data_IF_011829611873
#
_entry.id   IF_011829611873
#
_cell.length_a   1.000
_cell.length_b   1.000
_cell.length_c   1.000
_cell.angle_alpha   90.00
_cell.angle_beta   90.00
_cell.angle_gamma   90.00
#
_symmetry.space_group_name_H-M   'P 1'
#
loop_
_entity.id
_entity.type
_entity.pdbx_description
1 polymer ?
#
# COMPACT_ATOMS: atom_id res chain seq x y z
N UNK A 1 6.93 30.21 6.00
CA UNK A 1 8.17 29.41 5.63
C UNK A 1 7.19 28.57 4.63
N UNK A 2 7.86 28.08 3.24
CA UNK A 2 7.82 27.31 2.63
C UNK A 2 8.04 25.38 3.16
N UNK A 3 7.31 24.78 3.09
CA UNK A 3 7.29 23.22 3.32
C UNK A 3 8.20 22.97 2.53
N UNK A 4 9.41 21.81 3.35
CA UNK A 4 10.13 20.98 1.39
C UNK A 4 9.85 19.88 1.24
N UNK A 5 10.64 19.08 0.56
CA UNK A 5 9.60 18.09 -0.15
C UNK A 5 9.50 16.98 0.70
N UNK A 6 10.91 16.81 1.99
CA UNK A 6 10.55 15.51 2.88
C UNK A 6 9.45 15.75 4.01
N UNK A 7 9.46 17.03 3.84
CA UNK A 7 8.50 17.21 5.04
C UNK A 7 6.82 17.28 4.50
N UNK A 8 6.90 17.41 3.12
CA UNK A 8 5.21 16.98 2.65
C UNK A 8 5.03 15.29 2.35
N UNK A 9 6.19 14.25 2.38
CA UNK A 9 6.23 13.02 2.42
C UNK A 9 5.81 12.43 3.59
N UNK A 10 6.34 13.45 4.81
CA UNK A 10 6.19 12.76 6.17
C UNK A 10 4.71 13.15 6.61
N UNK A 11 4.26 14.33 6.10
CA UNK A 11 3.06 14.50 5.89
C UNK A 11 1.79 13.45 5.30
N UNK A 12 2.73 12.94 4.62
CA UNK A 12 1.81 12.13 3.75
C UNK A 12 1.55 10.93 4.38
N UNK A 13 2.64 10.14 5.00
CA UNK A 13 2.96 9.32 6.07
C UNK A 13 2.18 9.22 7.08
N UNK A 14 1.95 10.16 8.06
CA UNK A 14 1.24 10.67 8.91
C UNK A 14 -0.07 10.47 9.12
N UNK A 15 -0.74 11.37 7.39
CA UNK A 15 -2.05 11.51 7.27
C UNK A 15 -2.62 10.05 6.88
N UNK A 16 -1.42 8.70 5.89
CA UNK A 16 -1.89 7.87 6.22
C UNK A 16 -2.38 6.95 7.38
N UNK A 17 -1.37 7.03 8.48
CA UNK A 17 -1.23 6.56 9.94
C UNK A 17 -2.88 6.94 10.23
N UNK A 18 -2.82 8.18 10.31
CA UNK A 18 -4.23 8.83 10.79
C UNK A 18 -5.52 7.97 10.16
N UNK A 19 -5.48 7.87 8.90
CA UNK A 19 -6.34 7.15 8.18
C UNK A 19 -6.62 5.95 8.40
N UNK A 20 -5.94 5.20 8.87
CA UNK A 20 -5.60 3.88 9.07
C UNK A 20 -6.37 3.43 10.49
N UNK A 21 -5.56 4.06 11.73
CA UNK A 21 -6.39 4.23 12.58
C UNK A 21 -8.01 4.58 12.74
N UNK A 22 -8.48 5.72 11.98
CA UNK A 22 -10.13 5.79 11.73
C UNK A 22 -10.69 4.65 11.18
N UNK A 23 -10.02 3.73 10.35
CA UNK A 23 -10.62 2.73 9.54
C UNK A 23 -10.79 1.79 10.58
N UNK A 24 -9.57 1.42 11.17
CA UNK A 24 -9.40 0.00 12.18
C UNK A 24 -10.55 0.44 13.21
N UNK A 25 -11.17 1.57 13.62
CA UNK A 25 -11.74 1.85 14.95
C UNK A 25 -13.26 1.98 14.20
N UNK A 26 -13.76 2.50 12.90
CA UNK A 26 -14.62 1.98 12.44
C UNK A 26 -15.17 0.36 12.56
N UNK A 27 -14.18 -0.47 11.58
CA UNK A 27 -14.11 -1.58 11.12
C UNK A 27 -13.70 -2.48 12.30
N UNK A 28 -13.14 -1.95 13.47
CA UNK A 28 -12.98 -3.09 14.84
C UNK A 28 -11.93 -3.87 13.93
N UNK A 29 -10.94 -3.59 13.37
CA UNK A 29 -9.74 -4.52 13.18
C UNK A 29 -8.99 -4.08 12.27
N UNK A 30 -7.73 -4.67 12.78
CA UNK A 30 -6.08 -4.41 11.93
C UNK A 30 -5.85 -5.30 10.82
N UNK A 31 -6.47 -6.44 10.84
CA UNK A 31 -6.45 -7.38 10.17
C UNK A 31 -6.89 -7.14 8.73
N UNK A 32 -5.61 -6.98 7.99
CA UNK A 32 -6.26 -6.23 6.37
C UNK A 32 -7.35 -7.58 5.45
N UNK A 33 -7.02 -8.23 5.51
CA UNK A 33 -8.09 -9.08 4.97
C UNK A 33 -9.57 -9.32 5.39
N UNK A 34 -9.76 -9.13 6.57
CA UNK A 34 -11.01 -9.11 7.78
C UNK A 34 -11.33 -7.51 7.37
N UNK A 35 -10.71 -6.50 6.90
CA UNK A 35 -10.95 -4.97 6.60
C UNK A 35 -11.58 -4.89 5.16
N UNK A 36 -10.80 -5.31 4.39
CA UNK A 36 -10.86 -5.55 3.00
C UNK A 36 -12.79 -5.95 2.69
N UNK A 37 -12.41 -7.42 3.38
CA UNK A 37 -13.94 -8.22 3.04
C UNK A 37 -15.05 -7.03 4.08
N UNK A 38 -15.04 -6.65 4.98
CA UNK A 38 -16.34 -5.95 5.76
C UNK A 38 -16.42 -4.87 5.13
N UNK A 39 -15.03 -4.08 4.36
CA UNK A 39 -15.39 -3.02 3.51
C UNK A 39 -16.26 -3.15 2.25
N UNK A 40 -16.38 -4.19 1.71
CA UNK A 40 -16.71 -4.91 0.55
C UNK A 40 -15.77 -4.55 -0.89
N UNK A 41 -14.78 -4.73 -0.62
CA UNK A 41 -13.29 -4.75 -1.12
C UNK A 41 -12.79 -6.54 -1.70
N UNK A 42 -13.11 -6.51 -2.81
CA UNK A 42 -12.43 -7.73 -3.27
C UNK A 42 -11.24 -8.06 -3.69
N UNK A 43 -10.55 -9.47 -3.25
CA UNK A 43 -8.91 -9.52 -3.30
C UNK A 43 -9.18 -10.60 -4.46
N UNK A 44 -8.16 -10.42 -5.20
CA UNK A 44 -8.23 -11.49 -5.87
C UNK A 44 -6.28 -11.92 -6.58
N UNK A 45 -6.31 -12.83 -6.79
CA UNK A 45 -4.77 -13.21 -6.92
C UNK A 45 -4.49 -13.57 -8.28
N UNK A 46 -3.64 -13.20 -9.20
CA UNK A 46 -2.90 -13.28 -10.67
C UNK A 46 -1.62 -13.26 -10.85
N UNK A 47 -1.19 -13.72 -11.63
CA UNK A 47 0.39 -13.74 -12.51
C UNK A 47 0.42 -12.41 -13.60
N UNK A 48 1.32 -11.87 -13.04
CA UNK A 48 2.24 -10.93 -14.70
C UNK A 48 3.62 -10.65 -14.18
N UNK A 49 3.88 -9.69 -15.27
CA UNK A 49 5.83 -9.21 -15.00
C UNK A 49 5.67 -8.69 -13.94
N UNK A 50 6.71 -8.23 -12.84
CA UNK A 50 7.07 -7.68 -11.95
C UNK A 50 7.46 -6.80 -12.00
N UNK A 51 6.34 -5.51 -13.03
CA UNK A 51 6.20 -3.96 -13.06
C UNK A 51 5.57 -3.55 -11.78
N UNK A 52 4.81 -4.18 -11.35
CA UNK A 52 4.00 -4.29 -9.77
C UNK A 52 3.77 -5.37 -9.26
N UNK A 53 3.82 -4.85 -7.87
CA UNK A 53 3.18 -6.09 -6.68
C UNK A 53 1.77 -6.52 -6.31
N UNK A 54 1.26 -5.56 -6.36
CA UNK A 54 0.06 -5.26 -6.54
C UNK A 54 -1.12 -4.19 -7.28
N UNK A 55 -2.30 -4.32 -7.26
CA UNK A 55 -2.73 -3.04 -7.90
C UNK A 55 -4.14 -2.83 -7.34
N UNK A 56 -4.82 -2.07 -7.11
CA UNK A 56 -5.89 -1.26 -7.18
C UNK A 56 -6.77 -0.65 -7.99
N UNK A 57 -8.17 -1.44 -8.10
CA UNK A 57 -8.77 -1.06 -9.31
C UNK A 57 -10.21 -0.32 -8.41
N UNK A 58 -10.32 1.40 -8.66
CA UNK A 58 -11.03 2.06 -7.68
C UNK A 58 -12.38 1.53 -7.71
N UNK A 59 -12.93 1.35 -9.09
CA UNK A 59 -13.76 1.27 -9.99
C UNK A 59 -15.03 -0.04 -9.24
N UNK A 60 -14.36 -0.98 -9.59
CA UNK A 60 -14.70 -2.51 -9.07
C UNK A 60 -14.56 -2.41 -7.87
N UNK A 61 -13.75 -1.65 -7.01
CA UNK A 61 -12.89 -1.95 -5.34
C UNK A 61 -11.91 -3.56 -5.45
N UNK A 62 -11.52 -3.63 -6.50
CA UNK A 62 -10.58 -5.06 -6.46
C UNK A 62 -8.96 -4.64 -6.32
N UNK A 63 -8.57 -5.67 -4.90
CA UNK A 63 -7.45 -5.84 -5.21
C UNK A 63 -6.68 -6.49 -5.84
N UNK A 64 -5.68 -6.89 -6.39
CA UNK A 64 -5.15 -7.74 -7.20
C UNK A 64 -3.75 -7.90 -6.99
N UNK A 65 -3.40 -9.49 -6.41
CA UNK A 65 -2.16 -9.38 -5.98
C UNK A 65 -1.30 -10.05 -6.95
N UNK A 66 0.09 -9.82 -6.81
CA UNK A 66 1.15 -10.24 -8.22
C UNK A 66 1.42 -11.60 -7.23
N UNK A 67 0.99 -12.98 -7.80
CA UNK A 67 1.52 -14.01 -7.39
C UNK A 67 3.10 -14.36 -7.51
N UNK A 68 3.56 -13.74 -8.83
CA UNK A 68 4.95 -13.76 -8.62
C UNK A 68 5.58 -12.85 -7.93
N UNK A 69 5.52 -11.77 -7.28
CA UNK A 69 6.03 -11.48 -6.42
C UNK A 69 6.33 -12.02 -4.89
N UNK A 70 4.85 -12.43 -4.71
CA UNK A 70 4.84 -13.78 -3.52
C UNK A 70 5.95 -14.78 -3.32
N UNK A 71 5.90 -15.23 -4.65
CA UNK A 71 6.78 -16.92 -4.94
C UNK A 71 8.48 -15.99 -4.50
N UNK A 72 8.65 -15.13 -4.95
CA UNK A 72 9.67 -14.75 -5.33
C UNK A 72 10.27 -13.62 -3.40
N UNK A 73 9.16 -13.35 -3.00
CA UNK A 73 9.53 -13.54 -1.61
C UNK A 73 9.88 -14.40 -0.60
N UNK A 74 10.21 -15.48 -0.66
CA UNK A 74 10.65 -16.62 -0.55
C UNK A 74 12.12 -16.73 -0.33
N UNK A 75 12.67 -16.18 -1.20
CA UNK A 75 14.31 -16.45 -1.48
C UNK A 75 14.53 -14.44 -0.96
N UNK A 76 13.74 -14.12 -0.09
CA UNK A 76 14.34 -12.22 0.90
C UNK A 76 14.30 -13.21 1.75
N UNK A 77 15.44 -12.76 2.72
CA UNK A 77 15.67 -13.48 3.95
C UNK A 77 15.14 -12.64 5.29
N UNK A 78 14.62 -11.77 5.06
CA UNK A 78 13.36 -11.03 5.87
C UNK A 78 11.99 -10.61 5.73
N UNK A 79 11.82 -11.42 4.27
CA UNK A 79 10.06 -10.80 4.05
C UNK A 79 9.56 -12.32 3.92
N UNK A 80 8.61 -12.84 4.76
CA UNK A 80 8.10 -13.91 4.35
C UNK A 80 6.86 -13.68 3.29
N UNK A 81 6.08 -14.63 2.75
CA UNK A 81 5.20 -14.65 1.77
C UNK A 81 3.67 -13.68 2.64
N UNK A 82 3.35 -14.04 3.33
CA UNK A 82 2.28 -13.74 4.41
C UNK A 82 2.53 -12.67 4.70
N UNK A 83 3.58 -11.89 5.33
CA UNK A 83 3.91 -10.51 5.59
C UNK A 83 3.60 -9.80 3.69
N UNK A 84 4.29 -10.16 3.08
CA UNK A 84 4.60 -9.24 1.66
C UNK A 84 2.80 -9.23 1.61
N UNK A 85 1.86 -10.30 1.43
CA UNK A 85 0.77 -10.45 1.31
C UNK A 85 0.32 -9.06 1.75
N UNK A 86 0.00 -9.03 3.04
CA UNK A 86 -0.67 -8.54 3.50
C UNK A 86 0.05 -7.12 4.14
N UNK A 87 1.40 -6.87 3.31
CA UNK A 87 1.63 -5.67 2.90
C UNK A 87 1.13 -4.88 1.74
N UNK A 88 0.96 -5.86 0.44
CA UNK A 88 0.34 -5.67 -0.57
C UNK A 88 -1.23 -4.89 -0.51
N UNK A 89 -1.95 -5.91 0.42
CA UNK A 89 -2.94 -5.85 0.82
C UNK A 89 -3.61 -4.32 1.46
N UNK A 90 -2.56 -3.93 2.51
CA UNK A 90 -2.83 -2.94 3.00
C UNK A 90 -2.42 -1.54 2.71
N UNK A 91 -1.28 -2.26 1.67
CA UNK A 91 -0.81 -0.39 0.97
C UNK A 91 -2.33 -0.32 -0.18
N UNK A 92 -2.80 -1.31 -0.96
CA UNK A 92 -3.78 -0.85 -1.90
C UNK A 92 -5.12 -0.35 -1.05
N UNK A 93 -5.73 -0.85 0.08
CA UNK A 93 -6.85 -0.38 0.59
C UNK A 93 -6.26 0.68 1.02
N UNK A 94 -4.84 1.34 1.46
CA UNK A 94 -4.67 2.91 1.55
C UNK A 94 -5.30 4.01 0.44
N UNK A 95 -4.80 3.20 -0.65
CA UNK A 95 -5.50 4.10 -2.03
C UNK A 95 -6.86 3.95 -1.80
N UNK A 96 -7.53 3.18 -1.33
CA UNK A 96 -9.23 3.10 -1.65
C UNK A 96 -9.57 4.23 -0.27
N UNK A 97 -8.97 4.24 0.99
CA UNK A 97 -10.12 5.05 1.93
C UNK A 97 -8.80 6.36 1.89
N UNK A 98 -7.91 6.61 1.15
CA UNK A 98 -7.69 8.06 1.14
C UNK A 98 -8.53 8.83 -0.01
N UNK A 99 -9.79 9.26 0.29
CA UNK A 99 -10.79 9.74 -0.46
C UNK A 99 -10.41 11.14 -1.26
N UNK A 100 -8.89 11.46 -0.83
CA UNK A 100 -8.11 13.23 -1.70
C UNK A 100 -7.45 12.33 -2.87
N UNK A 101 -7.23 11.36 -2.87
CA UNK A 101 -6.77 10.22 -4.42
C UNK A 101 -7.89 10.36 -5.50
N UNK A 102 -9.00 11.01 -5.76
CA UNK A 102 -10.07 11.32 -7.25
C UNK A 102 -9.87 12.58 -7.12
N UNK A 103 -9.35 13.24 -6.74
CA UNK A 103 -8.90 15.13 -6.92
C UNK A 103 -7.03 14.87 -7.64
N UNK A 104 -6.66 14.29 -7.67
CA UNK A 104 -5.17 14.56 -7.71
C UNK A 104 -5.34 13.76 -8.97
N UNK A 105 -4.47 14.70 -9.59
CA UNK A 105 -4.19 14.72 -11.22
C UNK A 105 -2.91 13.17 -11.60
N UNK A 106 -3.14 12.35 -12.01
CA UNK A 106 -2.20 11.15 -12.70
C UNK A 106 -1.34 11.93 -13.35
N UNK A 107 -1.09 13.18 -14.62
CA UNK A 107 -0.38 13.68 -14.68
C UNK A 107 1.04 14.34 -14.12
N UNK A 108 0.83 14.55 -12.61
CA UNK A 108 1.72 15.31 -11.55
C UNK A 108 2.28 14.38 -10.92
N UNK A 109 3.82 14.02 -11.21
CA UNK A 109 4.69 13.41 -10.33
C UNK A 109 4.90 13.08 -8.69
N UNK A 110 4.83 14.49 -8.65
CA UNK A 110 4.78 15.04 -6.81
C UNK A 110 3.48 14.59 -6.61
N UNK A 111 2.26 14.50 -6.83
CA UNK A 111 0.61 14.42 -6.30
C UNK A 111 0.91 12.92 -6.04
N UNK A 112 1.60 12.08 -7.37
CA UNK A 112 1.24 10.44 -7.31
C UNK A 112 2.55 10.34 -6.06
N UNK A 113 3.61 10.59 -5.84
CA UNK A 113 4.61 10.19 -4.70
C UNK A 113 4.08 10.67 -3.53
N UNK A 114 2.98 11.55 -3.65
CA UNK A 114 1.78 11.71 -2.27
C UNK A 114 1.22 10.73 -1.92
N UNK A 115 0.45 10.15 -2.94
CA UNK A 115 -0.33 8.91 -2.58
C UNK A 115 0.06 7.65 -1.99
N UNK A 116 1.19 7.35 -2.58
CA UNK A 116 1.71 5.88 -2.46
C UNK A 116 2.61 6.26 -1.08
N UNK A 117 3.48 7.59 -0.63
CA UNK A 117 3.70 7.44 0.93
C UNK A 117 2.25 7.72 1.88
N UNK A 118 1.27 8.06 1.31
CA UNK A 118 0.17 7.79 1.73
C UNK A 118 -0.57 6.76 2.49
N UNK A 119 -0.26 5.62 1.14
CA UNK A 119 -0.20 4.07 1.11
C UNK A 119 0.39 3.55 2.21
N UNK A 120 1.71 3.42 1.72
CA UNK A 120 2.95 3.46 2.77
C UNK A 120 2.28 3.59 4.20
N UNK A 121 2.39 4.86 4.65
CA UNK A 121 1.96 5.09 6.13
C UNK A 121 0.51 4.25 7.04
N UNK A 122 -0.57 4.22 5.76
CA UNK A 122 -1.52 3.52 6.07
C UNK A 122 -1.97 2.31 6.11
N UNK A 123 -0.29 0.95 5.63
CA UNK A 123 -0.01 -0.03 5.31
C UNK A 123 0.81 -0.30 6.76
N UNK A 124 1.83 0.92 6.95
CA UNK A 124 2.62 0.65 7.87
C UNK A 124 1.97 0.87 9.44
N UNK A 125 0.90 1.30 9.36
CA UNK A 125 0.15 1.65 10.50
C UNK A 125 -0.74 0.24 10.72
N UNK A 126 -1.35 -0.36 9.94
CA UNK A 126 -2.31 -1.32 9.77
C UNK A 126 -1.10 -2.52 10.53
N UNK A 127 -0.04 -2.90 10.04
CA UNK A 127 1.02 -3.82 10.13
C UNK A 127 2.07 -3.53 11.07
N UNK A 128 2.46 -2.40 11.75
CA UNK A 128 2.93 -2.06 12.85
C UNK A 128 4.30 -2.46 12.54
N UNK A 129 4.59 -1.81 11.38
CA UNK A 129 6.12 -1.88 10.19
C UNK A 129 6.65 -0.47 10.41
N UNK A 130 7.69 -0.10 10.08
CA UNK A 130 8.01 1.25 8.99
C UNK A 130 7.51 1.67 7.91
N UNK A 131 7.31 2.86 7.38
CA UNK A 131 7.14 2.81 6.09
C UNK A 131 8.56 2.39 5.34
N UNK A 132 9.70 2.40 5.79
CA UNK A 132 11.13 2.38 5.49
C UNK A 132 11.04 0.79 5.17
N UNK A 133 10.47 0.42 5.88
CA UNK A 133 10.53 -1.70 5.63
C UNK A 133 9.31 -1.70 4.42
N UNK A 134 8.29 -0.94 4.44
CA UNK A 134 7.41 -1.78 3.02
C UNK A 134 8.21 -0.89 2.15
N UNK A 135 8.68 0.26 1.86
CA UNK A 135 9.89 0.60 0.94
C UNK A 135 10.60 -0.42 0.54
N UNK A 136 11.52 -1.21 1.36
CA UNK A 136 12.56 -2.28 1.07
C UNK A 136 11.39 -2.90 0.45
N UNK A 137 10.40 -3.06 0.76
CA UNK A 137 9.38 -5.04 -0.20
C UNK A 137 10.19 -4.23 -1.57
N UNK A 138 9.28 -3.22 -1.90
CA UNK A 138 8.89 -2.74 -3.52
C UNK A 138 10.07 -2.78 -4.11
N UNK A 139 11.47 -1.80 -3.40
CA UNK A 139 12.52 -1.90 -3.94
C UNK A 139 13.47 -3.04 -4.50
N UNK A 140 13.19 -4.27 -3.89
CA UNK A 140 13.52 -5.29 -3.90
C UNK A 140 12.95 -5.99 -5.39
N UNK A 141 11.88 -5.45 -6.01
CA UNK A 141 11.12 -6.07 -7.01
C UNK A 141 11.20 -5.41 -7.97
N UNK A 142 11.80 -3.61 -8.06
CA UNK A 142 11.81 -3.24 -9.04
C UNK A 142 13.54 -2.91 -9.57
N UNK A 143 13.96 -3.66 -8.68
CA UNK A 143 15.46 -3.61 -9.29
C UNK A 143 16.55 -5.19 -10.04
N UNK A 144 14.70 -6.19 -10.06
CA UNK A 144 14.78 -7.57 -10.21
C UNK A 144 15.04 -8.55 -11.44
N UNK A 145 14.89 -6.89 -12.75
CA UNK A 145 14.75 -7.88 -13.86
C UNK A 145 15.53 -6.73 -14.74
N UNK A 146 16.78 -6.21 -14.02
CA UNK A 146 17.87 -5.20 -15.00
C UNK A 146 19.41 -6.24 -14.75
#
# INVERSE_FOLDING_TARGET
MKKTFAQLLCEAEARGAETARRVAARFQTNDVTLLAKQAGVKITYGRWPLVTIGECEKRSRTIRVNLNAIERANSIKHLGKELLERAIIAHELGHLFDTRTEKLSADKPTERLIDEHTAHGFAAQLLQVSCAELRGFESHFKNADR
#
